data_IF_659116213564
#
_entry.id   IF_659116213564
#
_cell.length_a   1.000
_cell.length_b   1.000
_cell.length_c   1.000
_cell.angle_alpha   90.00
_cell.angle_beta   90.00
_cell.angle_gamma   90.00
#
_symmetry.space_group_name_H-M   'P 1'
#
loop_
_entity.id
_entity.type
_entity.pdbx_description
1 polymer ?
#
# COMPACT_ATOMS: atom_id res chain seq x y z
N UNK A 1 22.44 13.23 1.60
CA UNK A 1 21.17 12.77 1.63
C UNK A 1 20.00 14.11 1.48
N UNK A 2 19.13 13.99 0.66
CA UNK A 2 17.74 14.64 0.57
C UNK A 2 17.53 14.81 1.44
N UNK A 3 16.89 15.15 2.40
CA UNK A 3 15.87 16.17 3.13
C UNK A 3 14.38 16.86 2.28
N UNK A 4 13.95 16.32 2.06
CA UNK A 4 12.44 16.02 1.89
C UNK A 4 11.64 17.36 2.69
N UNK A 5 11.73 18.74 2.09
CA UNK A 5 10.90 19.87 2.66
C UNK A 5 9.13 19.72 2.89
N UNK A 6 8.94 18.44 4.06
CA UNK A 6 8.09 18.04 3.63
C UNK A 6 7.68 18.61 5.36
N UNK A 7 6.79 19.14 5.94
CA UNK A 7 5.93 19.54 7.09
C UNK A 7 4.84 18.51 7.17
N UNK A 8 4.83 17.09 7.86
CA UNK A 8 3.57 16.40 7.85
C UNK A 8 2.77 17.30 8.34
N UNK A 9 1.53 17.10 7.67
CA UNK A 9 -0.12 17.95 8.28
C UNK A 9 -0.43 17.15 9.80
N UNK A 10 -0.02 15.79 9.38
CA UNK A 10 -0.27 14.58 10.76
C UNK A 10 0.49 14.02 11.35
N UNK A 11 0.18 14.44 12.60
CA UNK A 11 1.04 13.87 13.78
C UNK A 11 1.39 12.54 13.86
N UNK A 12 2.00 11.89 14.02
CA UNK A 12 2.78 10.49 14.00
C UNK A 12 1.77 9.65 14.16
N UNK A 13 0.78 9.89 15.45
CA UNK A 13 -0.42 8.85 15.56
C UNK A 13 -1.04 9.14 14.95
N UNK A 14 -1.98 10.18 14.14
CA UNK A 14 -3.35 10.59 13.13
C UNK A 14 -2.26 9.33 11.96
N UNK A 15 -1.03 8.99 12.07
CA UNK A 15 -0.56 8.33 10.71
C UNK A 15 -0.62 6.85 11.31
N UNK A 16 -0.49 6.69 12.36
CA UNK A 16 -0.66 5.20 13.11
C UNK A 16 -2.19 4.84 13.20
N UNK A 17 -3.08 5.53 13.27
CA UNK A 17 -4.24 5.44 12.89
C UNK A 17 -4.92 5.37 11.45
N UNK A 18 -4.20 5.80 10.80
CA UNK A 18 -4.85 5.48 9.54
C UNK A 18 -4.20 3.90 9.25
N UNK A 19 -3.38 3.28 9.67
CA UNK A 19 -2.35 2.14 9.65
C UNK A 19 -3.46 1.51 9.73
N UNK A 20 -4.48 1.61 11.25
CA UNK A 20 -5.50 0.13 10.92
C UNK A 20 -6.59 -0.11 10.88
N UNK A 21 -6.89 1.39 9.45
CA UNK A 21 -7.88 1.32 8.93
C UNK A 21 -7.34 0.54 7.46
N UNK A 22 -6.25 0.81 7.50
CA UNK A 22 -5.13 -0.08 6.17
C UNK A 22 -5.52 -1.42 6.35
N UNK A 23 -5.00 -2.04 7.68
CA UNK A 23 -4.92 -3.19 8.12
C UNK A 23 -6.00 -3.70 7.78
N UNK A 24 -7.28 -3.47 8.37
CA UNK A 24 -8.66 -3.61 7.81
C UNK A 24 -8.89 -4.07 6.66
N UNK A 25 -8.70 -3.32 5.94
CA UNK A 25 -8.96 -2.78 4.20
C UNK A 25 -7.69 -4.67 3.23
N UNK A 26 -6.40 -4.05 4.38
CA UNK A 26 -5.81 -5.57 3.95
C UNK A 26 -6.03 -6.67 4.28
N UNK A 27 -7.12 -7.03 5.04
CA UNK A 27 -7.78 -8.50 5.96
C UNK A 27 -8.64 -8.55 4.46
N UNK A 28 -9.84 -7.78 4.27
CA UNK A 28 -10.55 -8.05 3.77
C UNK A 28 -9.95 -7.89 1.98
N UNK A 29 -9.35 -7.58 1.80
CA UNK A 29 -8.66 -7.35 0.51
C UNK A 29 -8.31 -9.06 -0.04
N UNK A 30 -7.71 -9.52 1.28
CA UNK A 30 -6.44 -10.35 1.16
C UNK A 30 -7.27 -11.70 0.88
N UNK A 31 -8.36 -12.10 1.73
CA UNK A 31 -9.74 -12.50 1.89
C UNK A 31 -10.20 -12.95 0.56
N UNK A 32 -10.45 -11.74 -0.31
CA UNK A 32 -11.13 -11.78 -1.16
C UNK A 32 -10.36 -12.44 -2.25
N UNK A 33 -9.54 -11.90 -2.06
CA UNK A 33 -8.03 -12.33 -3.45
C UNK A 33 -8.29 -13.88 -3.19
N UNK A 34 -8.13 -14.43 -2.05
CA UNK A 34 -8.14 -16.13 -1.27
C UNK A 34 -9.39 -16.69 -2.39
N UNK A 35 -10.44 -16.07 -2.14
CA UNK A 35 -11.31 -16.79 -2.82
C UNK A 35 -11.96 -16.58 -4.02
N UNK A 36 -11.42 -15.64 -4.79
CA UNK A 36 -11.03 -15.27 -6.49
C UNK A 36 -10.02 -16.36 -7.09
N UNK A 37 -9.21 -17.72 -5.75
CA UNK A 37 -8.00 -17.99 -6.26
C UNK A 37 -6.59 -17.48 -6.68
N UNK A 38 -6.37 -16.06 -5.82
CA UNK A 38 -5.16 -15.90 -5.63
C UNK A 38 -4.82 -16.17 -4.39
N UNK A 39 -3.19 -15.74 -4.12
CA UNK A 39 -2.18 -15.77 -2.82
C UNK A 39 -1.97 -14.26 -2.91
N UNK A 40 -2.59 -13.82 -2.07
CA UNK A 40 -1.55 -12.31 -1.75
C UNK A 40 -0.34 -12.72 -0.71
N UNK A 41 0.93 -12.49 -0.77
CA UNK A 41 1.92 -12.59 0.54
C UNK A 41 2.48 -11.45 0.44
N UNK A 42 3.01 -11.05 1.64
CA UNK A 42 3.96 -10.09 2.33
C UNK A 42 4.41 -9.55 1.15
N UNK A 43 4.92 -7.82 0.78
CA UNK A 43 6.02 -7.65 -0.08
C UNK A 43 6.64 -6.40 0.77
N UNK A 44 8.15 -7.19 0.86
CA UNK A 44 9.26 -6.42 1.98
C UNK A 44 8.75 -6.63 3.36
N UNK A 45 9.49 -5.86 4.05
CA UNK A 45 9.43 -5.44 6.13
C UNK A 45 8.62 -4.76 5.98
N UNK A 46 7.87 -4.86 7.34
CA UNK A 46 7.01 -3.72 7.50
C UNK A 46 8.07 -2.85 8.32
N UNK A 47 7.75 -1.42 7.87
CA UNK A 47 8.49 -0.47 8.45
C UNK A 47 7.96 0.54 8.12
N UNK A 48 6.36 0.69 9.16
CA UNK A 48 5.65 1.75 9.13
C UNK A 48 5.90 2.07 10.66
N UNK A 49 7.02 1.92 11.41
CA UNK A 49 7.93 2.71 12.59
C UNK A 49 8.76 3.73 12.26
N UNK A 50 8.79 3.06 11.02
CA UNK A 50 10.68 3.88 10.85
C UNK A 50 10.25 5.20 10.17
N UNK A 51 8.95 5.93 9.97
CA UNK A 51 8.91 7.30 9.13
C UNK A 51 9.35 7.09 7.27
N UNK A 52 9.13 6.02 6.98
CA UNK A 52 9.66 5.50 5.33
C UNK A 52 8.60 6.45 4.56
N UNK A 53 7.62 6.74 4.83
CA UNK A 53 6.97 7.74 3.87
C UNK A 53 7.34 9.13 4.03
N UNK A 54 7.81 9.57 4.74
CA UNK A 54 8.85 11.32 5.55
C UNK A 54 9.89 10.65 3.89
N UNK A 55 10.55 9.67 3.74
CA UNK A 55 11.43 9.85 2.45
C UNK A 55 11.07 9.14 1.45
N UNK A 56 10.26 8.90 1.17
CA UNK A 56 9.55 8.75 -0.26
C UNK A 56 9.63 7.32 -0.94
N UNK A 57 10.35 6.64 0.36
CA UNK A 57 10.59 5.44 0.18
C UNK A 57 9.14 3.83 0.48
N UNK A 58 7.76 4.35 0.01
CA UNK A 58 6.62 4.01 0.51
C UNK A 58 6.71 3.06 -0.90
N UNK A 59 6.45 1.54 -0.93
CA UNK A 59 6.51 0.25 -0.98
C UNK A 59 5.27 -0.39 -0.84
N UNK A 60 4.45 -1.42 -1.78
CA UNK A 60 2.95 -1.90 -1.97
C UNK A 60 2.96 -3.08 -0.56
N UNK A 61 1.56 -2.78 -0.08
CA UNK A 61 1.70 -4.03 0.82
C UNK A 61 1.62 -5.44 0.69
N UNK A 62 1.29 -6.01 -0.85
CA UNK A 62 0.90 -7.34 -0.97
C UNK A 62 1.90 -7.51 -2.65
N UNK A 63 1.82 -8.43 -2.87
CA UNK A 63 2.28 -9.69 -3.81
C UNK A 63 1.39 -10.08 -4.27
N UNK A 64 0.66 -10.42 -5.39
CA UNK A 64 -0.35 -11.17 -5.72
C UNK A 64 0.28 -12.20 -6.55
N UNK A 65 -0.11 -13.58 -6.01
CA UNK A 65 0.32 -14.62 -6.91
C UNK A 65 -0.59 -15.29 -7.57
N UNK A 66 -0.83 -15.69 -8.77
CA UNK A 66 -1.46 -16.71 -9.05
C UNK A 66 -0.55 -18.12 -9.79
N UNK A 67 -0.91 -19.44 -9.62
CA UNK A 67 -0.72 -20.55 -9.96
C UNK A 67 1.52 -20.46 -9.26
N UNK A 68 1.89 -19.76 -8.33
CA UNK A 68 2.99 -19.80 -8.00
C UNK A 68 3.84 -18.38 -9.04
N UNK A 69 3.19 -17.91 -9.47
CA UNK A 69 3.76 -16.66 -10.65
C UNK A 69 3.22 -15.16 -10.21
N UNK A 70 4.35 -14.43 -9.88
CA UNK A 70 4.00 -13.14 -9.33
C UNK A 70 2.94 -12.70 -10.93
N UNK A 71 2.05 -11.84 -10.20
CA UNK A 71 1.10 -10.76 -11.24
C UNK A 71 1.00 -9.71 -11.15
N UNK A 72 0.89 -9.08 -10.16
CA UNK A 72 0.71 -7.79 -9.48
C UNK A 72 1.01 -7.30 -8.10
N UNK A 73 1.44 -6.22 -7.96
CA UNK A 73 1.33 -5.57 -6.51
C UNK A 73 0.23 -4.90 -6.27
N UNK A 74 -0.20 -5.35 -5.34
CA UNK A 74 -0.93 -4.13 -4.25
C UNK A 74 -0.76 -4.03 -3.07
N UNK A 75 -1.49 -1.93 -2.72
CA UNK A 75 -1.88 -1.44 -2.20
C UNK A 75 -2.96 -1.39 -1.40
N UNK A 76 -2.93 -1.57 -0.33
CA UNK A 76 -4.66 -1.70 0.03
C UNK A 76 -4.83 -0.20 0.88
N UNK A 77 -5.63 0.46 0.44
CA UNK A 77 -6.01 1.83 0.87
C UNK A 77 -7.25 1.94 1.75
N UNK A 78 -7.50 2.00 3.03
CA UNK A 78 -8.63 2.16 3.85
C UNK A 78 -9.32 3.70 3.56
N UNK A 79 -10.59 3.97 3.09
CA UNK A 79 -11.27 5.17 2.49
C UNK A 79 -12.63 5.44 3.11
N UNK A 80 -13.29 6.53 4.41
CA UNK A 80 -14.21 6.73 4.72
C UNK A 80 -14.83 7.70 3.37
N UNK A 81 -14.39 8.13 2.59
CA UNK A 81 -14.54 9.13 1.35
C UNK A 81 -14.54 8.68 0.08
N UNK A 82 -15.17 9.34 -0.95
CA UNK A 82 -16.09 7.96 -2.36
C UNK A 82 -15.30 9.03 -3.35
N UNK A 83 -13.48 9.84 -2.87
CA UNK A 83 -13.23 10.19 -4.12
C UNK A 83 -11.20 9.33 -4.30
N UNK A 84 -11.26 8.66 -5.41
CA UNK A 84 -9.60 8.17 -5.39
C UNK A 84 -8.39 9.34 -5.65
N UNK A 85 -7.64 9.01 -4.30
CA UNK A 85 -6.30 9.69 -4.62
C UNK A 85 -5.44 9.22 -3.94
N UNK A 86 -4.07 9.32 -4.81
CA UNK A 86 -2.80 8.59 -5.02
C UNK A 86 -2.00 9.92 -4.48
N UNK A 87 -1.08 9.71 -3.39
CA UNK A 87 0.23 10.68 -3.25
C UNK A 87 0.85 10.25 -4.06
N UNK A 88 1.17 11.21 -5.11
CA UNK A 88 2.27 11.31 -6.48
C UNK A 88 3.78 10.03 -6.01
N UNK A 89 4.24 10.72 -4.53
CA UNK A 89 5.01 9.82 -3.99
C UNK A 89 4.71 8.93 -3.58
N UNK A 90 4.25 8.69 -3.32
CA UNK A 90 3.55 6.56 -3.15
C UNK A 90 3.30 6.15 -4.66
N UNK A 91 3.03 7.05 -5.42
CA UNK A 91 2.87 6.41 -7.02
C UNK A 91 4.53 6.29 -7.49
N UNK A 92 4.79 6.78 -7.91
CA UNK A 92 6.33 7.42 -7.94
C UNK A 92 7.10 6.06 -7.31
N UNK A 93 7.28 6.06 -6.09
CA UNK A 93 7.48 4.80 -5.06
C UNK A 93 7.41 3.42 -6.15
N UNK A 94 5.79 3.51 -6.08
CA UNK A 94 5.46 1.71 -6.71
C UNK A 94 5.76 1.86 -8.14
N UNK A 95 6.12 3.01 -9.02
CA UNK A 95 7.12 2.88 -10.61
C UNK A 95 8.24 1.96 -10.46
N UNK A 96 9.29 2.33 -9.28
CA UNK A 96 10.53 1.93 -9.55
C UNK A 96 10.68 0.62 -8.99
N UNK A 97 9.93 -0.10 -7.80
CA UNK A 97 9.31 -1.62 -7.61
C UNK A 97 8.62 -2.37 -8.03
N UNK A 98 8.05 -1.64 -9.31
CA UNK A 98 7.24 -2.48 -10.66
C UNK A 98 8.13 -2.95 -11.59
N UNK A 99 9.20 -2.11 -11.78
CA UNK A 99 10.65 -2.86 -13.06
C UNK A 99 10.92 -3.92 -12.40
N UNK A 100 11.82 -3.87 -11.37
CA UNK A 100 12.19 -4.38 -10.15
C UNK A 100 11.78 -5.87 -10.45
N UNK A 101 10.33 -6.07 -10.43
CA UNK A 101 9.59 -7.16 -9.68
C UNK A 101 9.15 -7.82 -11.07
N UNK A 102 8.98 -6.62 -12.05
CA UNK A 102 8.46 -7.57 -13.15
C UNK A 102 7.04 -7.97 -13.86
N UNK A 103 6.48 -6.78 -12.82
CA UNK A 103 5.15 -7.48 -12.62
C UNK A 103 4.27 -6.12 -12.39
N UNK A 104 3.08 -5.29 -12.68
CA UNK A 104 2.06 -4.24 -12.57
C UNK A 104 1.82 -4.23 -11.67
N UNK A 105 1.80 -3.13 -11.21
CA UNK A 105 1.51 -2.59 -9.68
C UNK A 105 -0.04 -1.83 -10.11
N UNK A 106 -0.85 -2.45 -8.61
CA UNK A 106 -2.22 -2.29 -8.81
C UNK A 106 -2.21 -1.77 -7.27
N UNK A 107 -3.13 -0.37 -7.61
CA UNK A 107 -3.48 0.23 -6.04
C UNK A 107 -5.17 0.32 -5.98
N UNK A 108 -5.46 -0.69 -4.89
CA UNK A 108 -6.72 -1.00 -4.42
C UNK A 108 -7.30 -0.62 -3.32
N UNK A 109 -8.34 0.53 -3.32
CA UNK A 109 -9.23 0.67 -2.38
C UNK A 109 -10.21 -0.01 -1.81
N UNK A 110 -10.27 -0.26 -0.53
CA UNK A 110 -11.22 -0.46 -0.15
C UNK A 110 -12.39 0.87 0.78
N UNK A 111 -13.22 1.30 0.43
CA UNK A 111 -14.28 2.18 0.68
C UNK A 111 -15.08 1.74 2.19
N UNK A 112 -15.12 1.62 3.08
CA UNK A 112 -15.32 1.58 4.64
C UNK A 112 -16.97 2.72 4.58
N UNK A 113 -17.45 2.42 4.19
CA UNK A 113 -18.67 3.33 4.65
C UNK A 113 -19.30 3.40 5.77
N UNK A 114 -19.54 4.20 6.95
CA UNK A 114 -19.67 4.68 8.35
C UNK A 114 -21.21 4.31 8.09
#
# INVERSE_FOLDING_TARGET
MKELDFNPIKSKRKFLENYELSDRAAQMGDEMLRKNGFTPVPFGEDRRNERVWEMGKDKPDRKILKAGRGIALVDWKGKSKDYWMINERAYNGYFGVEQQAQVTGLCCDLVFRK
#
